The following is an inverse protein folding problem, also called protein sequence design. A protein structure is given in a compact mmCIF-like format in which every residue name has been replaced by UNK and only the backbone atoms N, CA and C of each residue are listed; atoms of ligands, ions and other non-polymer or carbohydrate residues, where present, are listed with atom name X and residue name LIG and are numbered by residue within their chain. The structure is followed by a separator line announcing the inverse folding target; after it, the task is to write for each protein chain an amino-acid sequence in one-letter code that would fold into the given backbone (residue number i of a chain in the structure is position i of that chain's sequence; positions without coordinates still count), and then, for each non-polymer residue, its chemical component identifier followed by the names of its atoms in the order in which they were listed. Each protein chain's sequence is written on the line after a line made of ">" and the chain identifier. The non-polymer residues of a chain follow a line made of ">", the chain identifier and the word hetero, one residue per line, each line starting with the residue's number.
data_IF_566032697497
#
_entry.id   IF_566032697497
#
_cell.length_a   1.000
_cell.length_b   1.000
_cell.length_c   1.000
_cell.angle_alpha   90.00
_cell.angle_beta   90.00
_cell.angle_gamma   90.00
#
_symmetry.space_group_name_H-M   'P 1'
#
loop_
_entity.id
_entity.type
_entity.pdbx_description
1 polymer ?
#
# COMPACT_ATOMS: atom_id res chain seq x y z
N UNK A 1 -32.23 51.63 -21.02
CA UNK A 1 -31.67 51.79 -21.89
C UNK A 1 -30.57 50.64 -21.92
N UNK A 2 -30.22 50.18 -22.57
CA UNK A 2 -29.28 48.79 -23.06
C UNK A 2 -27.79 48.96 -22.67
N UNK A 3 -27.37 47.85 -21.56
CA UNK A 3 -25.61 47.47 -21.64
C UNK A 3 -25.38 46.61 -22.56
N UNK A 4 -24.47 47.28 -23.43
CA UNK A 4 -24.33 46.07 -25.07
C UNK A 4 -22.82 45.37 -23.97
N UNK A 5 -22.99 44.40 -23.96
CA UNK A 5 -22.23 43.00 -23.44
C UNK A 5 -21.00 43.70 -25.24
N UNK A 6 -19.65 44.05 -24.90
CA UNK A 6 -18.93 43.90 -25.58
C UNK A 6 -17.47 43.11 -25.42
N UNK A 7 -17.71 41.85 -26.54
CA UNK A 7 -17.08 40.56 -26.23
C UNK A 7 -15.69 41.23 -26.62
N UNK A 8 -14.80 41.80 -25.89
CA UNK A 8 -13.03 41.89 -26.15
C UNK A 8 -12.84 40.54 -27.04
N UNK A 9 -12.08 40.80 -28.05
CA UNK A 9 -11.78 40.18 -29.48
C UNK A 9 -10.01 39.95 -28.26
N UNK A 10 -10.03 38.87 -27.83
CA UNK A 10 -8.84 38.36 -27.22
C UNK A 10 -7.61 37.77 -28.13
N UNK A 11 -6.94 39.32 -28.40
CA UNK A 11 -5.40 39.20 -29.10
C UNK A 11 -4.40 38.13 -28.89
N UNK A 12 -4.19 37.64 -29.88
CA UNK A 12 -3.01 36.05 -29.76
C UNK A 12 -1.91 36.50 -29.41
N UNK A 13 -1.47 36.37 -28.00
CA UNK A 13 -0.13 36.56 -26.95
C UNK A 13 0.09 35.10 -26.93
N UNK A 14 1.19 34.79 -27.46
CA UNK A 14 2.27 33.77 -27.16
C UNK A 14 2.15 33.29 -26.03
N UNK A 15 2.84 34.07 -25.39
CA UNK A 15 2.84 34.49 -23.60
C UNK A 15 1.72 33.25 -22.92
N UNK A 16 0.35 33.75 -23.29
CA UNK A 16 -0.91 32.86 -22.70
C UNK A 16 -0.86 31.51 -22.89
N UNK A 17 -0.59 30.93 -24.40
CA UNK A 17 -0.87 29.82 -24.73
C UNK A 17 0.77 29.07 -24.41
N UNK A 18 1.51 29.73 -23.94
CA UNK A 18 2.44 28.85 -23.11
C UNK A 18 2.36 28.68 -21.62
N UNK A 19 1.76 29.79 -21.02
CA UNK A 19 0.81 29.39 -19.61
C UNK A 19 -0.05 28.88 -19.71
N UNK A 20 -0.98 28.25 -20.65
CA UNK A 20 -1.88 27.38 -21.05
C UNK A 20 -1.15 25.95 -20.95
N UNK A 21 -0.09 25.76 -21.84
CA UNK A 21 0.49 24.75 -21.59
C UNK A 21 1.47 24.23 -20.56
N UNK A 22 1.93 25.27 -19.72
CA UNK A 22 2.54 24.93 -18.35
C UNK A 22 1.31 24.28 -18.03
N UNK A 23 0.00 24.58 -17.62
CA UNK A 23 -0.90 24.49 -16.56
C UNK A 23 -1.54 23.26 -17.43
N UNK A 24 -1.23 22.87 -18.21
CA UNK A 24 -1.81 21.36 -18.59
C UNK A 24 -0.87 20.40 -18.49
N UNK A 25 0.61 20.59 -17.92
CA UNK A 25 1.19 19.71 -17.45
C UNK A 25 1.34 19.32 -16.35
N UNK A 26 0.87 20.20 -15.25
CA UNK A 26 0.39 19.48 -13.92
C UNK A 26 -0.84 18.81 -13.90
N UNK A 27 -1.08 17.42 -14.38
CA UNK A 27 -1.49 16.73 -14.35
C UNK A 27 -1.33 16.03 -13.29
N UNK A 28 -2.31 16.37 -12.21
CA UNK A 28 -2.20 15.40 -10.85
C UNK A 28 -2.68 14.00 -10.93
N UNK A 29 -1.50 13.20 -10.90
CA UNK A 29 -1.80 11.71 -10.70
C UNK A 29 -1.96 11.79 -9.49
N UNK A 30 -3.56 11.52 -9.68
CA UNK A 30 -4.24 10.50 -8.47
C UNK A 30 -4.01 8.88 -8.53
N UNK A 31 -2.84 8.60 -8.53
CA UNK A 31 -2.77 7.12 -8.72
C UNK A 31 -3.26 6.40 -7.48
N UNK A 32 -4.37 6.12 -7.74
CA UNK A 32 -4.68 5.46 -6.98
C UNK A 32 -3.47 3.99 -7.10
N UNK A 33 -2.66 3.86 -6.25
CA UNK A 33 -1.90 3.00 -6.08
C UNK A 33 -2.79 1.49 -6.84
N UNK A 34 -2.71 0.53 -8.04
CA UNK A 34 -3.14 -0.56 -8.42
C UNK A 34 -2.01 -1.51 -7.34
N UNK A 35 -2.94 -1.83 -6.73
CA UNK A 35 -2.55 -3.20 -6.18
C UNK A 35 -1.46 -3.73 -6.74
N UNK A 36 -0.19 -3.90 -7.03
CA UNK A 36 0.40 -4.97 -7.63
C UNK A 36 0.36 -6.41 -7.35
N UNK A 37 -0.09 -6.95 -7.90
CA UNK A 37 0.38 -8.63 -7.67
C UNK A 37 1.35 -9.52 -7.05
N UNK A 38 1.47 -9.60 -5.47
CA UNK A 38 2.29 -10.90 -5.42
C UNK A 38 2.71 -11.87 -6.57
N UNK A 39 4.00 -12.09 -6.34
CA UNK A 39 4.32 -13.27 -7.32
C UNK A 39 3.83 -14.54 -6.77
N UNK A 40 3.25 -15.55 -7.59
CA UNK A 40 2.40 -16.97 -7.10
C UNK A 40 3.34 -17.38 -5.76
N UNK A 41 4.76 -17.69 -6.41
CA UNK A 41 5.61 -17.97 -5.38
C UNK A 41 5.45 -17.32 -3.83
N UNK A 42 5.35 -16.25 -3.71
CA UNK A 42 5.08 -15.49 -2.76
C UNK A 42 3.82 -15.71 -1.79
N UNK A 43 3.00 -15.71 -2.62
CA UNK A 43 1.47 -16.23 -1.97
C UNK A 43 1.69 -17.30 -1.79
N UNK A 44 2.11 -18.17 -2.45
CA UNK A 44 2.41 -20.04 -1.50
C UNK A 44 3.85 -19.68 -0.76
N UNK A 45 4.06 -19.39 -0.28
CA UNK A 45 5.35 -19.29 0.32
C UNK A 45 4.36 -18.45 1.92
N UNK A 46 3.54 -17.67 2.02
CA UNK A 46 2.84 -17.55 2.84
C UNK A 46 1.77 -18.48 3.29
N UNK A 47 1.28 -18.75 2.34
CA UNK A 47 0.08 -20.38 2.79
C UNK A 47 0.98 -21.30 3.68
N UNK A 48 2.19 -21.86 2.94
CA UNK A 48 3.15 -22.50 3.87
C UNK A 48 3.09 -21.95 5.44
N UNK A 49 3.66 -20.57 5.21
CA UNK A 49 4.26 -20.01 6.57
C UNK A 49 2.76 -20.28 7.35
N UNK A 50 1.45 -19.20 6.94
CA UNK A 50 0.21 -19.32 7.64
C UNK A 50 -0.12 -20.98 8.48
N UNK A 51 -0.01 -22.15 7.56
CA UNK A 51 -0.16 -23.25 7.66
C UNK A 51 0.61 -23.91 9.46
N UNK A 52 2.10 -23.60 9.20
CA UNK A 52 3.31 -24.08 9.92
C UNK A 52 3.11 -23.23 11.48
N UNK A 53 2.70 -21.84 11.60
CA UNK A 53 2.87 -20.56 12.49
C UNK A 53 1.57 -20.86 13.39
N UNK A 54 0.70 -21.53 12.46
CA UNK A 54 -0.62 -22.38 13.00
C UNK A 54 -1.76 -20.81 12.60
N UNK A 55 -1.59 -19.61 11.68
CA UNK A 55 -1.78 -18.32 11.12
C UNK A 55 -3.47 -19.00 10.48
N UNK A 56 -4.35 -18.76 10.91
CA UNK A 56 -6.06 -19.15 10.69
C UNK A 56 -6.28 -18.29 10.01
N UNK A 57 -6.67 -17.11 10.63
CA UNK A 57 -6.99 -15.86 9.70
C UNK A 57 -6.76 -14.77 9.26
N UNK A 58 -5.64 -15.52 8.07
CA UNK A 58 -5.29 -14.70 6.70
C UNK A 58 -6.40 -15.28 6.07
N UNK A 59 -6.97 -13.91 5.27
CA UNK A 59 -7.94 -14.38 4.33
C UNK A 59 -6.77 -14.65 2.86
N UNK A 60 -6.67 -15.42 2.26
CA UNK A 60 -5.87 -15.31 0.80
C UNK A 60 -7.36 -14.74 -0.30
N UNK A 61 -8.19 -15.00 -0.54
CA UNK A 61 -9.09 -14.64 -1.17
C UNK A 61 -9.05 -13.08 -1.68
N UNK A 62 -8.59 -12.35 -0.21
CA UNK A 62 -7.84 -10.78 -0.91
C UNK A 62 -7.07 -11.10 -1.04
N UNK A 63 -6.01 -9.23 -1.77
CA UNK A 63 -4.82 -9.38 -1.82
C UNK A 63 -4.06 -8.72 -0.15
N UNK A 64 -3.19 -10.02 -0.31
CA UNK A 64 -2.33 -9.66 0.70
C UNK A 64 -1.61 -8.50 1.30
N UNK A 65 -1.01 -7.55 -0.29
CA UNK A 65 -0.72 -6.43 0.43
C UNK A 65 -1.68 -5.41 0.41
N UNK A 66 -3.26 -5.48 0.42
CA UNK A 66 -4.39 -4.64 0.35
C UNK A 66 -4.38 -3.94 1.67
N UNK A 67 -3.82 -3.90 2.67
CA UNK A 67 -3.80 -3.63 4.32
C UNK A 67 -4.60 -4.59 4.96
N UNK A 68 -5.25 -5.37 4.34
CA UNK A 68 -6.30 -6.16 5.14
C UNK A 68 -5.86 -7.36 6.60
N UNK A 69 -4.35 -7.56 6.28
CA UNK A 69 -3.70 -8.41 7.48
C UNK A 69 -3.23 -7.31 8.24
N UNK A 70 -3.46 -6.43 8.63
CA UNK A 70 -2.54 -5.46 9.49
C UNK A 70 -3.50 -5.03 11.04
N UNK A 71 -3.00 -5.19 11.90
CA UNK A 71 -3.48 -4.38 12.86
C UNK A 71 -3.86 -3.24 12.92
N UNK A 72 -5.05 -2.85 13.29
CA UNK A 72 -5.81 -1.34 13.31
C UNK A 72 -4.74 0.08 14.32
N UNK A 73 -4.11 0.90 13.29
CA UNK A 73 -3.14 1.48 14.32
C UNK A 73 -4.00 2.33 15.43
N UNK A 74 -3.11 2.43 16.84
CA UNK A 74 -4.06 3.66 18.09
C UNK A 74 -4.98 4.58 17.29
N UNK A 75 -5.90 4.64 17.71
CA UNK A 75 -6.32 6.43 17.15
C UNK A 75 -6.30 7.47 18.42
N UNK A 76 -5.53 6.92 19.32
CA UNK A 76 -5.37 7.70 20.47
C UNK A 76 -4.21 7.28 21.16
N UNK A 77 -3.49 8.50 21.70
CA UNK A 77 -2.11 8.92 22.25
C UNK A 77 -2.01 8.22 23.84
N UNK A 78 -2.93 7.41 24.29
CA UNK A 78 -2.61 7.18 25.84
C UNK A 78 -1.64 5.93 25.84
N UNK A 79 -1.56 6.00 26.94
CA UNK A 79 -0.32 4.99 27.59
C UNK A 79 -0.52 3.61 27.17
N UNK A 80 -2.28 3.49 27.49
CA UNK A 80 -2.63 1.91 26.70
C UNK A 80 -2.80 1.67 25.48
N UNK A 81 -2.83 2.47 24.20
CA UNK A 81 -2.89 2.49 23.34
C UNK A 81 -1.25 1.99 22.43
N UNK A 82 -0.73 3.16 23.06
CA UNK A 82 0.81 3.08 23.12
C UNK A 82 1.47 1.91 23.25
N UNK A 83 0.88 1.10 24.35
CA UNK A 83 1.36 -0.54 25.19
C UNK A 83 1.27 -1.40 24.34
N UNK A 84 -0.32 -1.17 23.44
CA UNK A 84 -1.38 -1.86 22.82
C UNK A 84 -0.42 -2.67 21.69
N UNK A 85 -0.36 -1.11 20.66
CA UNK A 85 0.47 -1.28 19.90
C UNK A 85 2.16 -1.83 19.82
N UNK A 86 2.43 -1.66 20.72
CA UNK A 86 4.18 -2.31 20.89
C UNK A 86 3.75 -3.71 21.55
N UNK A 87 3.00 -4.38 21.64
CA UNK A 87 2.76 -5.60 22.11
C UNK A 87 2.16 -6.23 21.13
N UNK A 88 1.20 -5.99 20.51
CA UNK A 88 0.64 -6.78 19.43
C UNK A 88 0.58 -6.05 17.68
N UNK A 89 1.66 -7.01 17.31
CA UNK A 89 1.38 -5.93 15.96
C UNK A 89 1.70 -7.75 15.09
N UNK A 90 0.29 -7.46 14.05
CA UNK A 90 -0.22 -7.97 13.17
C UNK A 90 0.22 -7.99 11.86
N UNK A 91 1.36 -7.29 10.90
CA UNK A 91 1.02 -6.70 9.91
C UNK A 91 2.00 -7.41 8.48
N UNK A 92 1.47 -7.63 7.37
CA UNK A 92 2.47 -7.81 6.56
C UNK A 92 2.67 -6.50 5.90
N UNK A 93 3.38 -6.39 5.29
CA UNK A 93 4.28 -5.26 4.50
C UNK A 93 5.00 -5.32 3.04
N UNK A 94 4.33 -4.55 2.24
CA UNK A 94 4.86 -5.13 0.69
C UNK A 94 5.58 -3.85 0.43
N UNK A 95 6.53 -4.06 -0.66
CA UNK A 95 6.76 -2.78 -1.62
C UNK A 95 6.16 -3.07 -2.92
N UNK A 96 5.74 -2.09 -3.71
CA UNK A 96 5.09 -1.97 -4.83
C UNK A 96 6.04 -1.19 -5.92
N UNK A 97 7.13 -0.46 -5.95
CA UNK A 97 7.36 0.45 -6.68
C UNK A 97 8.68 -0.37 -7.23
N UNK A 98 8.76 -2.10 -7.47
CA UNK A 98 9.19 -2.70 -8.48
C UNK A 98 8.10 -2.50 -10.30
N UNK A 99 9.14 -2.74 -11.26
CA UNK A 99 8.84 -2.37 -12.39
C UNK A 99 7.47 -3.35 -12.85
N UNK A 100 6.76 -2.65 -13.56
CA UNK A 100 5.25 -3.41 -14.13
C UNK A 100 4.53 -3.81 -12.87
N UNK A 101 4.50 -2.92 -12.04
CA UNK A 101 3.94 -2.85 -10.63
C UNK A 101 3.56 -4.20 -9.95
N UNK A 102 5.12 -4.79 -9.91
CA UNK A 102 5.02 -6.48 -8.87
C UNK A 102 5.36 -5.64 -7.78
N UNK A 103 4.55 -6.46 -6.60
CA UNK A 103 4.69 -6.27 -5.10
C UNK A 103 5.35 -7.21 -4.85
N UNK A 104 6.53 -7.11 -3.64
CA UNK A 104 6.78 -8.07 -2.98
C UNK A 104 6.75 -7.95 -1.42
N UNK A 105 6.99 -8.64 -0.41
CA UNK A 105 6.85 -8.89 1.01
C UNK A 105 7.99 -8.46 1.38
N UNK A 106 8.27 -7.75 2.15
CA UNK A 106 9.41 -6.60 2.55
C UNK A 106 9.53 -6.56 4.05
N UNK A 107 8.41 -6.86 5.11
CA UNK A 107 8.06 -7.36 6.06
C UNK A 107 6.81 -8.10 6.74
N UNK A 108 7.09 -8.81 7.91
CA UNK A 108 6.29 -9.82 8.22
C UNK A 108 6.22 -9.57 9.79
N UNK A 109 5.07 -9.31 10.58
CA UNK A 109 5.07 -8.94 11.84
C UNK A 109 3.71 -9.60 12.55
N UNK A 110 4.62 -10.87 13.38
CA UNK A 110 3.21 -11.91 13.99
C UNK A 110 3.32 -11.65 15.32
N UNK A 111 3.08 -10.62 15.89
CA UNK A 111 3.73 -10.55 17.76
C UNK A 111 3.04 -10.61 18.29
N UNK A 112 2.63 -11.12 19.77
CA UNK A 112 1.46 -11.22 20.80
C UNK A 112 0.15 -11.80 19.86
N UNK A 113 0.34 -12.86 18.94
CA UNK A 113 -0.38 -13.59 17.95
C UNK A 113 -0.87 -15.44 19.00
N UNK A 114 -0.01 -15.04 20.02
CA UNK A 114 -0.01 -16.55 20.45
C UNK A 114 0.14 -18.23 19.80
N UNK A 115 0.83 -17.58 18.65
CA UNK A 115 1.24 -19.28 17.81
C UNK A 115 1.86 -20.08 18.17
N UNK A 116 1.17 -21.20 17.97
CA UNK A 116 1.36 -22.17 18.41
C UNK A 116 2.88 -23.30 17.39
N UNK A 117 2.89 -22.83 16.68
CA UNK A 117 3.75 -23.64 15.46
C UNK A 117 5.14 -23.40 15.49
N UNK A 118 5.98 -23.34 14.03
CA UNK A 118 7.42 -23.54 14.27
C UNK A 118 7.51 -22.61 13.11
N UNK A 119 9.19 -21.64 12.77
CA UNK A 119 9.62 -21.25 12.04
C UNK A 119 9.78 -21.82 11.09
N UNK A 120 8.96 -21.45 9.47
CA UNK A 120 8.81 -22.37 8.06
C UNK A 120 10.00 -21.86 7.68
N UNK A 121 10.82 -23.17 6.94
CA UNK A 121 11.69 -23.02 5.75
C UNK A 121 11.39 -22.10 4.75
N UNK A 122 9.70 -21.95 4.07
CA UNK A 122 9.17 -21.26 3.06
C UNK A 122 9.54 -19.60 3.46
N UNK A 123 10.23 -19.32 4.34
CA UNK A 123 10.43 -17.63 4.27
C UNK A 123 11.13 -17.79 3.29
N UNK A 124 12.11 -18.11 2.93
CA UNK A 124 13.33 -18.52 2.29
C UNK A 124 12.54 -18.14 0.72
N UNK A 125 11.93 -18.50 0.54
CA UNK A 125 10.88 -17.82 -0.33
C UNK A 125 10.37 -16.58 -0.89
N UNK A 126 10.61 -15.97 -0.03
CA UNK A 126 10.07 -14.53 0.49
C UNK A 126 11.51 -13.50 0.19
N UNK A 127 12.09 -13.79 -1.29
CA UNK A 127 13.18 -12.98 -1.72
C UNK A 127 13.68 -11.84 -1.01
N UNK A 128 12.59 -10.92 -1.03
CA UNK A 128 12.67 -9.62 -0.72
C UNK A 128 12.83 -9.22 1.38
N UNK A 129 12.32 -10.01 1.79
CA UNK A 129 11.79 -10.12 2.73
C UNK A 129 13.67 -9.69 3.88
N UNK A 130 13.14 -8.67 3.83
CA UNK A 130 14.14 -7.89 5.36
C UNK A 130 13.74 -7.63 6.54
N UNK A 131 12.73 -8.11 7.25
CA UNK A 131 12.04 -8.06 8.99
C UNK A 131 11.20 -8.84 8.76
N UNK A 132 11.05 -9.50 9.94
CA UNK A 132 10.33 -10.96 10.29
C UNK A 132 10.37 -10.44 11.65
#
# INVERSE_FOLDING_TARGET
>A
MTMKMRVATIFSTPSSFVLLMLLLWIGTTNTKARAGNLPHGEVQALREIAKQVGKKDWNFSVDPCGNHWQTPKPTSNSEAAKTYAQTYNNSLICNCSYPMGVCHVTSIFLKGQDLDGVLPAAIINLTYLRTL
#
